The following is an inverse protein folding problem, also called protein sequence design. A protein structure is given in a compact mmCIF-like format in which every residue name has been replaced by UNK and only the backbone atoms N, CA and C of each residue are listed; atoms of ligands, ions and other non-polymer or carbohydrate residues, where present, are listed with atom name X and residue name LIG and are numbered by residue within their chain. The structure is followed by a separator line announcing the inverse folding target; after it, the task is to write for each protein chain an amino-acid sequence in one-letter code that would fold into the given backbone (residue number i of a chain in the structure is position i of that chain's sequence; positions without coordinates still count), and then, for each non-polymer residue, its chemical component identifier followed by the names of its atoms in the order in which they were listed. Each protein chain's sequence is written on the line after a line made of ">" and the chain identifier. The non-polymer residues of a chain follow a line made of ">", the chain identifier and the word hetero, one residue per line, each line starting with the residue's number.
data_IF_664188168989
#
_entry.id   IF_664188168989
#
_cell.length_a   1.000
_cell.length_b   1.000
_cell.length_c   1.000
_cell.angle_alpha   90.00
_cell.angle_beta   90.00
_cell.angle_gamma   90.00
#
_symmetry.space_group_name_H-M   'P 1'
#
loop_
_entity.id
_entity.type
_entity.pdbx_description
1 polymer ?
#
# COMPACT_ATOMS: atom_id res chain seq x y z
N UNK A 1 -59.01 35.69 -45.37
CA UNK A 1 -59.75 35.36 -43.88
C UNK A 1 -59.37 34.18 -43.02
N UNK A 2 -59.30 34.33 -41.90
CA UNK A 2 -58.72 33.35 -40.42
C UNK A 2 -58.14 32.13 -41.04
N UNK A 3 -57.35 31.30 -40.17
CA UNK A 3 -56.67 31.42 -38.82
C UNK A 3 -55.78 30.13 -38.35
N UNK A 4 -54.92 30.70 -37.87
CA UNK A 4 -54.31 29.65 -37.14
C UNK A 4 -53.08 28.84 -37.67
N UNK A 5 -51.62 28.30 -36.98
CA UNK A 5 -51.48 28.25 -35.56
C UNK A 5 -51.14 27.05 -35.17
N UNK A 6 -49.44 26.99 -35.30
CA UNK A 6 -48.84 25.72 -34.45
C UNK A 6 -48.54 24.67 -35.11
N UNK A 7 -47.33 24.37 -35.94
CA UNK A 7 -46.89 22.65 -36.29
C UNK A 7 -46.15 22.60 -34.56
N UNK A 8 -46.73 21.39 -33.83
CA UNK A 8 -46.25 20.81 -33.11
C UNK A 8 -45.45 19.49 -33.39
N UNK A 9 -44.69 19.59 -33.74
CA UNK A 9 -43.84 18.01 -33.88
C UNK A 9 -43.46 17.46 -32.47
N UNK A 10 -44.54 16.70 -32.14
CA UNK A 10 -44.59 16.01 -30.64
C UNK A 10 -43.32 14.83 -31.14
N UNK A 11 -42.09 15.53 -31.03
CA UNK A 11 -41.05 14.11 -30.87
C UNK A 11 -41.38 12.94 -29.87
N UNK A 12 -41.70 11.85 -30.35
CA UNK A 12 -41.93 10.86 -29.21
C UNK A 12 -40.53 10.79 -28.11
N UNK A 13 -40.99 10.79 -27.02
CA UNK A 13 -39.88 11.20 -26.09
C UNK A 13 -39.20 10.15 -26.00
N UNK A 14 -37.59 10.89 -26.38
CA UNK A 14 -36.57 9.91 -26.62
C UNK A 14 -36.17 8.89 -25.79
N UNK A 15 -37.29 8.17 -25.14
CA UNK A 15 -36.76 6.71 -24.42
C UNK A 15 -35.19 7.04 -24.28
N UNK A 16 -34.04 7.49 -23.29
CA UNK A 16 -33.15 7.46 -22.57
C UNK A 16 -32.69 6.24 -22.26
N UNK A 17 -33.86 4.83 -22.25
CA UNK A 17 -32.88 3.48 -21.97
C UNK A 17 -33.41 2.68 -23.26
N UNK A 18 -32.77 3.20 -24.20
CA UNK A 18 -32.12 2.40 -25.79
C UNK A 18 -31.22 1.83 -25.26
N UNK A 19 -31.09 1.18 -24.04
CA UNK A 19 -29.47 0.59 -24.19
C UNK A 19 -29.77 -0.90 -24.01
N UNK A 20 -30.84 -1.46 -24.66
CA UNK A 20 -30.83 -3.37 -25.33
C UNK A 20 -29.12 -3.18 -26.13
N UNK A 21 -28.22 -2.98 -25.15
CA UNK A 21 -26.93 -3.23 -25.92
C UNK A 21 -26.62 -4.90 -25.67
N UNK A 22 -26.61 -5.83 -26.62
CA UNK A 22 -26.15 -7.19 -26.15
C UNK A 22 -25.46 -7.16 -25.09
N UNK A 23 -25.85 -7.73 -24.12
CA UNK A 23 -24.79 -8.13 -22.55
C UNK A 23 -23.73 -8.91 -23.03
N UNK A 24 -23.08 -8.93 -24.19
CA UNK A 24 -22.13 -9.82 -24.64
C UNK A 24 -21.05 -9.07 -25.05
N UNK A 25 -20.91 -7.67 -24.96
CA UNK A 25 -19.79 -6.59 -24.86
C UNK A 25 -19.57 -6.10 -23.33
N UNK A 26 -19.75 -6.28 -22.52
CA UNK A 26 -19.41 -6.09 -21.30
C UNK A 26 -18.48 -7.48 -20.87
N UNK A 27 -18.87 -8.64 -21.32
CA UNK A 27 -18.11 -9.61 -20.99
C UNK A 27 -16.47 -9.57 -21.18
N UNK A 28 -16.14 -8.47 -21.89
CA UNK A 28 -14.38 -8.39 -22.64
C UNK A 28 -13.48 -7.68 -21.51
N UNK A 29 -14.37 -6.59 -21.03
CA UNK A 29 -13.73 -5.47 -20.05
C UNK A 29 -13.56 -5.80 -18.92
N UNK A 30 -14.29 -6.76 -18.16
CA UNK A 30 -13.78 -7.09 -16.68
C UNK A 30 -12.80 -8.22 -16.68
N UNK A 31 -11.66 -7.86 -17.19
CA UNK A 31 -10.25 -8.66 -16.91
C UNK A 31 -10.26 -8.57 -15.30
N UNK A 32 -10.44 -9.58 -14.44
CA UNK A 32 -10.14 -9.68 -13.21
C UNK A 32 -9.24 -8.98 -12.98
N UNK A 33 -9.57 -8.31 -12.00
CA UNK A 33 -8.22 -7.53 -10.88
C UNK A 33 -8.19 -8.98 -10.36
N UNK A 34 -7.64 -9.99 -10.88
CA UNK A 34 -7.03 -11.20 -10.11
C UNK A 34 -5.84 -9.97 -8.96
N UNK A 35 -6.17 -10.16 -7.95
CA UNK A 35 -4.97 -9.98 -7.00
C UNK A 35 -4.33 -11.09 -7.55
N UNK A 36 -3.06 -10.36 -8.20
CA UNK A 36 -1.99 -11.13 -8.66
C UNK A 36 -1.50 -11.49 -7.11
N UNK A 37 -1.75 -12.65 -6.62
CA UNK A 37 -0.77 -13.15 -5.53
C UNK A 37 0.71 -13.02 -6.39
N UNK A 38 1.07 -11.77 -6.49
CA UNK A 38 2.42 -11.39 -6.85
C UNK A 38 3.35 -12.44 -5.63
N UNK A 39 3.57 -13.84 -5.87
CA UNK A 39 4.79 -14.48 -4.96
C UNK A 39 5.53 -13.50 -4.57
N UNK A 40 5.62 -13.03 -3.22
CA UNK A 40 6.87 -12.31 -2.81
C UNK A 40 8.04 -13.42 -2.63
N UNK A 41 8.32 -13.56 -3.94
CA UNK A 41 9.74 -14.61 -4.36
C UNK A 41 10.66 -14.22 -3.42
N UNK A 42 11.40 -14.34 -2.21
CA UNK A 42 12.19 -14.36 -1.37
C UNK A 42 13.26 -14.07 -1.98
N UNK A 43 13.87 -12.49 -2.15
CA UNK A 43 15.03 -12.12 -2.79
C UNK A 43 16.18 -13.15 -2.59
N UNK A 44 16.51 -13.97 -3.23
CA UNK A 44 18.16 -14.62 -2.79
C UNK A 44 18.68 -13.90 -2.25
N UNK A 45 18.92 -14.40 -1.13
CA UNK A 45 20.37 -12.80 -0.27
C UNK A 45 21.25 -14.23 -0.38
N UNK A 46 22.33 -14.09 -1.40
CA UNK A 46 23.29 -14.66 -1.95
C UNK A 46 24.34 -14.30 -0.62
N UNK A 47 24.54 -13.44 -0.05
CA UNK A 47 25.38 -12.94 1.25
C UNK A 47 25.20 -12.80 2.48
N UNK A 48 25.72 -12.45 3.21
CA UNK A 48 25.10 -12.24 4.60
C UNK A 48 25.07 -10.33 3.96
N UNK A 49 24.46 -9.68 4.93
CA UNK A 49 24.31 -8.24 5.08
C UNK A 49 25.50 -7.97 5.84
N UNK A 50 25.80 -6.72 4.89
CA UNK A 50 27.14 -6.24 5.50
C UNK A 50 26.29 -5.46 6.33
N UNK A 51 26.87 -5.01 7.77
CA UNK A 51 26.23 -4.30 8.65
C UNK A 51 27.06 -2.91 8.57
N UNK A 52 27.40 -2.14 7.23
CA UNK A 52 28.40 -1.09 7.60
C UNK A 52 27.77 -0.32 6.44
N UNK A 53 27.22 -1.23 5.99
CA UNK A 53 26.23 -0.84 4.79
C UNK A 53 24.96 -0.40 4.52
N UNK A 54 24.56 -1.70 5.66
CA UNK A 54 22.96 -1.50 5.74
C UNK A 54 22.29 -0.11 6.78
N UNK A 55 21.35 0.19 5.64
CA UNK A 55 21.03 1.55 6.68
C UNK A 55 19.40 1.14 7.03
N UNK A 56 19.19 1.16 8.35
CA UNK A 56 17.86 0.64 9.43
C UNK A 56 16.91 1.53 8.62
N UNK A 57 15.73 0.73 8.04
CA UNK A 57 14.55 1.06 7.37
C UNK A 57 13.48 0.91 8.24
N UNK A 58 12.41 1.62 8.21
CA UNK A 58 10.66 1.31 8.44
C UNK A 58 10.66 0.14 8.27
N UNK A 59 10.28 -0.59 9.02
CA UNK A 59 9.49 -2.31 9.29
C UNK A 59 10.50 -2.92 9.77
N UNK A 60 11.94 -2.40 9.75
CA UNK A 60 12.87 -3.52 10.70
C UNK A 60 12.88 -3.67 11.69
N UNK A 61 12.67 -5.00 11.85
CA UNK A 61 12.62 -5.39 13.68
C UNK A 61 14.48 -5.87 14.44
N UNK A 62 14.41 -4.97 14.96
CA UNK A 62 16.15 -4.78 15.73
C UNK A 62 15.73 -5.84 17.24
N UNK A 63 16.76 -7.09 17.54
CA UNK A 63 16.88 -7.90 18.96
C UNK A 63 17.58 -6.83 19.74
N UNK A 64 17.28 -6.66 20.85
CA UNK A 64 17.69 -5.79 21.72
C UNK A 64 18.22 -6.74 23.29
N UNK A 65 19.24 -6.04 23.91
CA UNK A 65 19.59 -6.75 24.93
C UNK A 65 20.50 -6.29 25.90
N UNK A 66 19.28 -5.80 26.64
CA UNK A 66 20.41 -4.61 27.83
C UNK A 66 20.26 -5.35 29.08
N UNK A 67 22.12 -5.39 29.13
CA UNK A 67 22.46 -5.94 30.25
C UNK A 67 22.37 -4.37 31.79
N UNK A 68 21.26 -4.71 32.28
CA UNK A 68 21.28 -4.18 33.61
C UNK A 68 21.10 -4.95 34.90
N UNK A 69 20.58 -4.42 35.83
CA UNK A 69 20.10 -5.32 36.93
C UNK A 69 19.38 -6.64 36.83
N UNK A 70 18.50 -6.47 36.09
CA UNK A 70 17.77 -7.80 35.28
C UNK A 70 18.09 -7.82 33.74
N UNK A 71 18.29 -8.73 33.21
CA UNK A 71 18.59 -8.46 31.68
C UNK A 71 16.97 -8.34 31.27
N UNK A 72 17.19 -7.05 30.56
CA UNK A 72 15.98 -7.10 29.18
C UNK A 72 16.20 -7.28 28.05
N UNK A 73 16.03 -8.63 27.45
CA UNK A 73 15.81 -8.71 25.89
C UNK A 73 14.66 -8.71 25.36
N UNK A 74 14.23 -8.63 24.10
CA UNK A 74 13.39 -8.51 23.13
C UNK A 74 13.64 -7.87 21.84
N UNK A 75 12.31 -7.78 21.17
CA UNK A 75 12.44 -7.00 20.03
C UNK A 75 11.82 -6.00 19.29
N UNK A 76 12.37 -5.48 19.15
CA UNK A 76 11.39 -3.34 18.66
C UNK A 76 11.15 -3.37 17.10
N UNK A 77 10.43 -2.73 16.53
CA UNK A 77 10.32 -2.13 15.16
C UNK A 77 10.48 -0.98 14.85
N UNK A 78 11.08 -0.98 13.93
CA UNK A 78 11.45 0.77 13.13
C UNK A 78 10.07 1.25 13.07
N UNK A 79 9.65 2.25 13.47
CA UNK A 79 8.70 2.66 12.98
C UNK A 79 8.66 3.57 11.63
N UNK A 80 7.50 4.10 11.02
CA UNK A 80 7.88 5.07 9.97
C UNK A 80 8.22 5.92 9.91
N UNK A 81 8.38 6.87 11.26
CA UNK A 81 9.41 8.03 11.12
C UNK A 81 11.06 7.91 11.12
N UNK A 82 11.05 6.39 11.57
CA UNK A 82 12.78 5.96 11.88
C UNK A 82 13.07 6.27 13.09
N UNK A 83 12.10 5.89 14.30
CA UNK A 83 12.06 6.07 15.47
C UNK A 83 11.78 4.66 16.28
N UNK A 84 12.50 4.41 16.89
CA UNK A 84 12.33 3.27 17.63
C UNK A 84 11.95 3.21 19.43
N UNK A 85 11.29 2.32 19.88
CA UNK A 85 10.86 2.78 21.58
C UNK A 85 11.36 1.22 22.16
N UNK A 86 12.83 1.95 22.84
CA UNK A 86 13.39 0.88 23.48
C UNK A 86 12.93 1.27 25.32
N UNK A 87 12.10 -0.08 25.82
CA UNK A 87 11.46 0.08 27.07
C UNK A 87 12.60 0.69 28.32
N UNK A 88 12.82 1.79 29.04
CA UNK A 88 14.00 1.93 30.11
C UNK A 88 14.62 2.88 29.81
N UNK A 89 14.49 3.43 28.01
CA UNK A 89 15.75 4.16 27.80
C UNK A 89 14.77 5.04 27.29
N UNK A 90 13.85 4.90 26.22
CA UNK A 90 13.03 5.85 25.13
C UNK A 90 12.54 5.47 23.81
N UNK A 91 12.91 6.52 23.11
CA UNK A 91 12.40 7.09 21.99
C UNK A 91 13.85 7.02 21.44
N UNK A 92 14.20 6.53 20.29
CA UNK A 92 15.56 6.50 20.21
C UNK A 92 15.21 6.21 17.75
N UNK A 93 15.94 7.69 17.54
CA UNK A 93 16.24 7.58 16.18
C UNK A 93 17.00 7.02 15.22
N UNK A 94 16.60 6.14 14.23
CA UNK A 94 17.79 5.51 13.79
C UNK A 94 17.56 5.17 12.09
N UNK A 95 16.93 6.81 11.88
CA UNK A 95 17.22 6.98 10.74
C UNK A 95 18.65 7.08 9.88
N UNK A 96 18.69 6.68 8.84
CA UNK A 96 20.12 6.99 8.07
C UNK A 96 21.40 6.43 9.07
N UNK A 97 21.04 5.68 9.95
CA UNK A 97 22.18 5.08 10.81
C UNK A 97 22.16 3.58 9.99
N UNK A 98 23.32 3.20 10.55
CA UNK A 98 23.65 1.84 9.86
C UNK A 98 23.36 0.91 10.85
N UNK A 99 23.42 -0.84 10.70
CA UNK A 99 23.69 -2.14 11.62
C UNK A 99 24.48 -1.60 12.69
N UNK A 100 25.75 -1.19 11.88
CA UNK A 100 27.14 -0.99 12.69
C UNK A 100 27.00 0.06 14.11
N UNK A 101 26.74 0.87 13.58
CA UNK A 101 26.28 2.29 14.27
C UNK A 101 25.59 1.92 15.52
N UNK A 102 24.32 0.89 15.22
CA UNK A 102 23.19 0.87 15.94
C UNK A 102 23.25 0.13 17.41
N UNK A 103 24.21 -1.06 17.08
CA UNK A 103 25.01 -2.42 17.91
C UNK A 103 25.58 -1.91 19.06
#
# INVERSE_FOLDING_TARGET
>A
MLLGGLVFAQTEPTNPYSFAQPLMQFSEAIKPFTTATVPRQPVPVDKPIDPRTYLLGPGDVLGYDLVYTENFSGEVAVGPSGDVLIPGIGLVNVNGVTLEEAA
#
